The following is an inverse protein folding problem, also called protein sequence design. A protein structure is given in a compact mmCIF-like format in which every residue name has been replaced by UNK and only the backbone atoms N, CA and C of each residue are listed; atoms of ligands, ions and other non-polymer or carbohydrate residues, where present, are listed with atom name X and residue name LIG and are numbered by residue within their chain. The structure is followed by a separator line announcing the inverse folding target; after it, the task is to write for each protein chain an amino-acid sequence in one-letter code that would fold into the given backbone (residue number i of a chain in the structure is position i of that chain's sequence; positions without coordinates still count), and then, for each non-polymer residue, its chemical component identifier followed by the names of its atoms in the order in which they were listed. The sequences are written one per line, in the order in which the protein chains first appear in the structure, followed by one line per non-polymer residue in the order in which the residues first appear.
data_IF_279909646166
#
_entry.id   IF_279909646166
#
_cell.length_a   1.000
_cell.length_b   1.000
_cell.length_c   1.000
_cell.angle_alpha   90.00
_cell.angle_beta   90.00
_cell.angle_gamma   90.00
#
_symmetry.space_group_name_H-M   'P 1'
#
loop_
_entity.id
_entity.type
_entity.pdbx_description
1 polymer ?
#
# COMPACT_ATOMS: atom_id res chain seq x y z
N UNK A 1 -19.72 11.03 10.98
CA UNK A 1 -19.24 12.28 11.84
C UNK A 1 -18.91 11.72 13.19
N UNK A 2 -18.93 10.55 13.87
CA UNK A 2 -18.25 10.00 14.85
C UNK A 2 -17.20 9.20 14.90
N UNK A 3 -16.74 8.84 13.21
CA UNK A 3 -15.26 7.81 13.31
C UNK A 3 -14.50 9.23 12.52
N UNK A 4 -14.47 10.58 12.26
CA UNK A 4 -13.86 11.46 11.82
C UNK A 4 -12.26 11.51 12.36
N UNK A 5 -11.67 11.16 12.29
CA UNK A 5 -10.41 11.30 12.92
C UNK A 5 -9.89 9.93 13.74
N UNK A 6 -10.79 9.11 13.82
CA UNK A 6 -10.25 7.42 14.32
C UNK A 6 -9.24 6.92 13.68
N UNK A 7 -8.03 6.51 14.36
CA UNK A 7 -7.25 5.67 13.65
C UNK A 7 -8.07 4.31 13.04
N UNK A 8 -7.60 3.76 12.04
CA UNK A 8 -7.78 2.66 11.05
C UNK A 8 -8.14 1.37 12.62
N UNK A 9 -6.86 1.51 12.94
CA UNK A 9 -6.36 0.51 14.09
C UNK A 9 -7.89 0.11 15.08
N UNK A 10 -8.24 1.37 15.53
CA UNK A 10 -8.67 1.36 17.02
C UNK A 10 -10.29 1.09 16.40
N UNK A 11 -10.79 1.40 14.90
CA UNK A 11 -11.82 1.48 14.33
C UNK A 11 -12.16 -0.41 14.38
N UNK A 12 -11.21 -1.02 14.04
CA UNK A 12 -11.03 -2.31 13.31
C UNK A 12 -10.81 -3.15 15.16
N UNK A 13 -10.72 -2.82 15.92
CA UNK A 13 -10.99 -3.60 17.23
C UNK A 13 -12.09 -2.78 18.12
N UNK A 14 -12.77 -1.92 17.32
CA UNK A 14 -14.57 -1.81 17.47
C UNK A 14 -15.40 -2.59 17.19
N UNK A 15 -14.82 -2.97 15.89
CA UNK A 15 -15.89 -4.18 14.74
C UNK A 15 -15.82 -5.38 15.40
N UNK A 16 -15.28 -6.10 16.20
CA UNK A 16 -14.63 -7.30 17.43
C UNK A 16 -16.01 -7.68 18.14
N UNK A 17 -16.58 -5.91 18.72
CA UNK A 17 -17.68 -5.91 20.02
C UNK A 17 -18.89 -6.13 19.12
N UNK A 18 -18.81 -6.01 17.36
CA UNK A 18 -20.54 -6.08 16.60
C UNK A 18 -20.68 -7.09 15.77
N UNK A 19 -21.87 -6.97 15.63
CA UNK A 19 -22.25 -8.07 14.49
C UNK A 19 -21.82 -7.81 13.29
N UNK A 20 -22.10 -8.50 12.39
CA UNK A 20 -21.38 -7.97 11.04
C UNK A 20 -22.38 -7.12 10.50
N UNK A 21 -23.56 -7.05 10.44
CA UNK A 21 -24.82 -5.73 10.17
C UNK A 21 -24.53 -4.75 10.32
N UNK A 22 -23.89 -4.34 12.04
CA UNK A 22 -23.06 -3.48 12.58
C UNK A 22 -21.94 -2.84 12.24
N UNK A 23 -21.20 -3.53 11.70
CA UNK A 23 -19.51 -3.95 11.37
C UNK A 23 -19.59 -3.10 10.00
N UNK A 24 -20.38 -4.09 9.32
CA UNK A 24 -21.19 -2.93 7.94
C UNK A 24 -21.62 -2.02 7.80
N UNK A 25 -22.37 -1.26 8.61
CA UNK A 25 -23.08 -0.23 9.24
C UNK A 25 -22.18 0.98 9.29
N UNK A 26 -20.99 0.65 9.83
CA UNK A 26 -19.72 1.04 10.35
C UNK A 26 -18.91 1.42 9.31
N UNK A 27 -18.99 0.52 8.21
CA UNK A 27 -17.83 1.10 7.00
C UNK A 27 -18.56 1.47 5.97
N UNK A 28 -20.05 1.57 5.72
CA UNK A 28 -20.87 2.45 4.93
C UNK A 28 -20.53 3.71 5.39
N UNK A 29 -20.11 4.12 6.48
CA UNK A 29 -19.84 5.50 7.10
C UNK A 29 -18.81 6.45 6.74
N UNK A 30 -17.42 5.05 6.52
CA UNK A 30 -16.24 5.38 6.43
C UNK A 30 -15.80 6.24 4.62
N UNK A 31 -14.87 6.69 4.30
CA UNK A 31 -14.49 7.17 2.98
C UNK A 31 -13.89 6.06 2.37
N UNK A 32 -13.21 5.60 1.49
CA UNK A 32 -12.59 4.42 0.63
C UNK A 32 -11.36 4.04 1.27
N UNK A 33 -10.84 4.81 1.62
CA UNK A 33 -9.62 4.83 2.01
C UNK A 33 -9.15 4.28 3.60
N UNK A 34 -9.93 5.35 4.44
CA UNK A 34 -10.23 4.35 6.04
C UNK A 34 -11.03 3.08 5.94
N UNK A 35 -11.80 2.97 5.02
CA UNK A 35 -12.35 1.11 4.88
C UNK A 35 -11.58 0.16 4.33
N UNK A 36 -10.83 0.74 3.84
CA UNK A 36 -9.79 -0.40 3.11
C UNK A 36 -8.28 -0.80 4.20
N UNK A 37 -8.46 0.50 4.98
CA UNK A 37 -7.47 0.32 6.17
C UNK A 37 -7.90 -0.37 7.05
N UNK A 38 -9.13 -0.26 7.65
CA UNK A 38 -9.64 -0.98 8.75
C UNK A 38 -10.32 -2.17 8.33
N UNK A 39 -10.42 -3.00 6.96
CA UNK A 39 -10.59 -4.10 6.04
C UNK A 39 -8.82 -4.57 6.32
N UNK A 40 -7.76 -3.97 6.18
CA UNK A 40 -6.82 -4.81 6.30
C UNK A 40 -6.40 -5.00 7.77
N UNK A 41 -6.89 -4.17 8.68
CA UNK A 41 -6.19 -4.47 10.22
C UNK A 41 -7.32 -4.62 10.91
N UNK A 42 -8.07 -5.47 10.30
CA UNK A 42 -9.01 -5.88 11.00
C UNK A 42 -8.89 -7.84 10.97
N UNK A 43 -9.27 -8.60 12.46
CA UNK A 43 -8.85 -9.85 12.06
C UNK A 43 -9.70 -10.43 11.28
N UNK A 44 -9.42 -11.61 10.61
CA UNK A 44 -9.93 -12.25 9.72
C UNK A 44 -11.72 -12.58 9.74
N UNK A 45 -11.67 -13.21 11.57
CA UNK A 45 -13.03 -13.07 12.07
C UNK A 45 -14.09 -12.51 11.56
N UNK A 46 -12.92 -10.96 11.58
CA UNK A 46 -14.32 -9.68 10.91
C UNK A 46 -14.62 -9.43 9.94
N UNK A 47 -13.15 -9.08 9.57
CA UNK A 47 -12.67 -8.81 7.83
C UNK A 47 -13.64 -10.03 6.71
N UNK A 48 -13.29 -10.86 7.04
CA UNK A 48 -14.11 -12.07 5.86
C UNK A 48 -15.55 -12.22 5.84
N UNK A 49 -16.43 -12.30 6.97
CA UNK A 49 -17.76 -11.89 6.68
C UNK A 49 -17.93 -10.72 6.04
N UNK A 50 -17.21 -9.60 5.99
CA UNK A 50 -17.76 -8.39 5.32
C UNK A 50 -17.27 -8.17 3.98
N UNK A 51 -15.97 -8.82 3.78
CA UNK A 51 -15.96 -9.20 1.88
C UNK A 51 -16.72 -9.49 1.83
N UNK A 52 -17.55 -10.78 1.98
CA UNK A 52 -18.41 -11.29 1.43
C UNK A 52 -18.93 -10.86 0.95
N UNK A 53 -19.70 -10.08 1.56
CA UNK A 53 -21.19 -8.42 1.19
C UNK A 53 -20.89 -7.66 0.26
N UNK A 54 -19.29 -7.57 -0.15
CA UNK A 54 -19.35 -6.56 -0.72
C UNK A 54 -19.50 -7.21 -2.49
N UNK A 55 -20.06 -6.46 -3.24
CA UNK A 55 -19.67 -6.63 -4.87
C UNK A 55 -18.46 -6.36 -4.80
N UNK A 56 -18.30 -6.48 -5.99
CA UNK A 56 -17.08 -6.85 -7.21
C UNK A 56 -16.79 -5.62 -7.01
N UNK A 57 -17.37 -4.81 -7.30
CA UNK A 57 -16.65 -3.60 -7.73
C UNK A 57 -15.96 -2.41 -6.39
N UNK A 58 -17.24 -2.69 -5.04
CA UNK A 58 -16.34 -2.07 -3.63
C UNK A 58 -15.17 -2.85 -2.96
N UNK A 59 -14.95 -4.16 -3.54
CA UNK A 59 -13.40 -5.15 -3.43
C UNK A 59 -12.61 -4.66 -4.26
N UNK A 60 -12.90 -3.91 -5.73
CA UNK A 60 -12.36 -3.52 -6.54
C UNK A 60 -11.44 -2.12 -6.07
N UNK A 61 -12.11 -1.23 -5.61
CA UNK A 61 -11.74 -0.01 -4.85
C UNK A 61 -11.17 -0.04 -3.96
N UNK A 62 -11.64 -1.32 -2.95
CA UNK A 62 -10.94 -1.37 -1.82
C UNK A 62 -9.43 -1.72 -1.90
N UNK A 63 -9.23 -2.64 -3.02
CA UNK A 63 -7.58 -2.92 -3.74
C UNK A 63 -7.18 -2.51 -4.01
N UNK A 64 -7.75 -1.13 -4.74
CA UNK A 64 -7.23 -0.18 -5.68
C UNK A 64 -6.28 0.71 -4.44
N UNK A 65 -7.28 0.63 -3.10
CA UNK A 65 -6.85 1.84 -2.06
C UNK A 65 -5.63 1.25 -1.39
N UNK A 66 -5.56 0.26 -0.74
CA UNK A 66 -4.44 -0.66 0.03
C UNK A 66 -3.14 -0.85 -0.77
N UNK A 67 -2.26 -0.53 0.19
CA UNK A 67 -0.83 -0.96 -0.44
C UNK A 67 -0.66 -2.60 -1.16
N UNK A 68 -0.07 -2.69 -1.84
CA UNK A 68 -0.01 -3.75 -2.41
C UNK A 68 0.29 -5.04 -1.51
N UNK A 69 1.00 -5.08 -0.21
CA UNK A 69 0.84 -5.88 0.71
C UNK A 69 -0.30 -6.07 1.81
N UNK A 70 -0.55 -5.21 1.64
CA UNK A 70 -2.26 -5.47 2.31
C UNK A 70 -3.35 -5.74 1.47
N UNK A 71 -2.94 -5.32 -0.05
CA UNK A 71 -4.08 -5.60 -0.90
C UNK A 71 -4.23 -7.30 -1.03
N UNK A 72 -2.62 -7.76 -1.49
CA UNK A 72 -2.17 -9.13 -1.64
C UNK A 72 -3.30 -10.19 -0.23
N UNK A 73 -3.27 -9.42 1.09
CA UNK A 73 -4.01 -10.39 2.34
C UNK A 73 -5.08 -10.11 2.25
N UNK A 74 -5.82 -9.17 1.80
CA UNK A 74 -7.28 -8.62 1.72
C UNK A 74 -7.98 -10.41 0.17
N UNK A 75 -6.90 -10.31 -0.76
CA UNK A 75 -7.07 -11.21 -1.65
C UNK A 75 -6.99 -12.69 -1.03
N UNK A 76 -6.33 -12.56 -0.32
CA UNK A 76 -6.08 -14.28 0.02
C UNK A 76 -7.32 -14.47 1.22
N UNK A 77 -8.26 -13.61 1.47
CA UNK A 77 -9.19 -13.60 2.85
C UNK A 77 -10.74 -13.95 1.74
N UNK A 78 -10.51 -13.98 0.67
CA UNK A 78 -11.68 -14.19 -0.42
C UNK A 78 -11.46 -15.44 -1.15
N UNK A 79 -12.81 -15.67 -1.65
CA UNK A 79 -12.92 -16.84 -3.17
C UNK A 79 -11.65 -16.50 -4.00
N UNK A 80 -11.00 -17.60 -4.43
CA UNK A 80 -9.97 -17.52 -5.69
C UNK A 80 -10.74 -17.01 -6.57
N UNK A 81 -11.65 -17.52 -6.96
CA UNK A 81 -12.69 -16.78 -8.21
C UNK A 81 -13.02 -15.56 -8.60
N UNK A 82 -13.38 -14.89 -7.15
CA UNK A 82 -13.36 -13.26 -6.59
C UNK A 82 -12.04 -12.72 -6.83
N UNK A 83 -11.26 -13.18 -6.06
CA UNK A 83 -9.88 -12.83 -6.54
C UNK A 83 -9.27 -12.13 -7.63
N UNK A 84 -9.76 -13.61 -8.62
CA UNK A 84 -9.09 -13.42 -9.71
C UNK A 84 -9.74 -12.27 -10.59
N UNK A 85 -11.59 -12.26 -10.20
CA UNK A 85 -12.38 -10.99 -10.64
C UNK A 85 -11.74 -10.14 -10.40
N UNK A 86 -11.20 -9.81 -9.36
CA UNK A 86 -10.60 -8.26 -9.15
C UNK A 86 -9.49 -8.18 -9.68
N UNK A 87 -8.50 -9.10 -9.77
CA UNK A 87 -7.49 -8.51 -10.82
C UNK A 87 -7.63 -8.10 -12.15
N UNK A 88 -8.59 -8.76 -12.99
CA UNK A 88 -9.06 -8.62 -13.89
C UNK A 88 -9.86 -6.82 -14.29
N UNK A 89 -10.04 -6.04 -12.85
CA UNK A 89 -10.51 -4.95 -13.27
C UNK A 89 -9.83 -4.04 -12.73
N UNK A 90 -8.53 -4.23 -11.77
CA UNK A 90 -7.66 -3.38 -11.69
C UNK A 90 -6.68 -2.94 -13.02
N UNK A 91 -6.02 -2.00 -12.57
CA UNK A 91 -4.95 -2.09 -14.01
C UNK A 91 -4.15 -2.85 -13.88
N UNK A 92 -3.02 -3.57 -15.24
CA UNK A 92 -2.62 -4.35 -15.63
C UNK A 92 -1.71 -4.53 -14.90
N UNK A 93 -0.96 -3.53 -14.59
CA UNK A 93 0.90 -3.45 -14.19
C UNK A 93 -0.20 -3.80 -12.79
N UNK A 94 -0.55 -3.04 -11.59
CA UNK A 94 -1.14 -3.20 -10.19
C UNK A 94 -1.28 -4.66 -10.41
N UNK A 95 -2.28 -5.38 -11.30
CA UNK A 95 -2.76 -6.72 -11.15
C UNK A 95 -1.84 -8.26 -11.36
N UNK A 96 -0.32 -7.71 -12.35
CA UNK A 96 0.90 -8.62 -12.14
C UNK A 96 1.83 -8.22 -10.67
N UNK A 97 1.89 -6.87 -10.65
CA UNK A 97 2.78 -6.80 -9.13
C UNK A 97 1.92 -7.86 -7.95
N UNK A 98 0.51 -7.54 -7.99
CA UNK A 98 -0.01 -8.32 -6.88
C UNK A 98 -0.27 -9.61 -7.24
N UNK A 99 0.11 -10.25 -8.36
CA UNK A 99 0.66 -11.37 -8.51
C UNK A 99 1.50 -12.07 -8.17
N UNK A 100 2.85 -11.15 -8.50
CA UNK A 100 3.73 -11.95 -8.37
C UNK A 100 3.87 -11.29 -6.73
N UNK A 101 3.52 -10.60 -5.60
CA UNK A 101 3.54 -10.68 -4.51
C UNK A 101 2.43 -12.24 -3.51
N UNK A 102 1.75 -12.25 -4.33
CA UNK A 102 1.06 -13.42 -3.68
C UNK A 102 1.76 -14.71 -4.46
N UNK A 103 2.51 -15.00 -4.87
CA UNK A 103 3.63 -15.99 -5.40
C UNK A 103 4.78 -16.88 -4.61
N UNK A 104 4.85 -15.55 -3.68
CA UNK A 104 5.64 -15.56 -2.28
C UNK A 104 5.04 -16.18 -1.12
N UNK A 105 6.09 -16.82 -0.44
CA UNK A 105 5.28 -17.62 0.67
C UNK A 105 4.87 -16.54 1.88
N UNK A 106 4.11 -16.52 2.35
CA UNK A 106 3.37 -15.40 3.32
C UNK A 106 3.99 -15.27 4.77
N UNK A 107 4.89 -16.07 5.21
CA UNK A 107 6.13 -15.95 6.06
C UNK A 107 7.44 -15.68 5.62
N UNK A 108 7.85 -15.44 4.27
CA UNK A 108 8.89 -14.87 3.84
C UNK A 108 8.94 -13.41 3.79
N UNK A 109 10.66 -13.40 3.86
CA UNK A 109 10.76 -11.80 3.40
C UNK A 109 10.00 -11.34 2.49
N UNK A 110 9.43 -12.03 1.06
CA UNK A 110 8.77 -11.84 -0.03
C UNK A 110 7.26 -11.03 0.20
N UNK A 111 6.77 -12.28 1.30
CA UNK A 111 5.22 -12.22 1.21
C UNK A 111 5.25 -11.17 2.07
N UNK A 112 6.05 -10.72 2.65
CA UNK A 112 6.03 -9.36 3.99
C UNK A 112 6.40 -7.95 3.10
N UNK A 113 7.04 -8.05 2.35
CA UNK A 113 7.37 -6.82 1.42
C UNK A 113 6.56 -6.01 0.78
N UNK A 114 6.55 -4.57 0.66
CA UNK A 114 6.03 -3.71 -0.47
C UNK A 114 6.56 -3.40 -1.37
N UNK A 115 6.10 -3.86 -2.40
CA UNK A 115 7.01 -3.32 -3.90
C UNK A 115 6.70 -1.73 -4.16
N UNK A 116 5.76 -1.29 -3.52
CA UNK A 116 5.43 0.71 -3.98
C UNK A 116 6.50 1.21 -3.38
N UNK A 117 8.00 1.49 -4.04
CA UNK A 117 9.05 2.09 -3.46
C UNK A 117 9.56 2.96 -4.79
N UNK A 118 9.42 4.41 -4.49
CA UNK A 118 10.33 5.68 -4.69
C UNK A 118 11.38 4.95 -5.18
N UNK A 119 12.19 4.82 -6.00
CA UNK A 119 14.01 4.73 -6.84
C UNK A 119 14.06 5.83 -7.24
N UNK A 120 15.60 6.41 -7.49
CA UNK A 120 15.91 7.27 -7.75
C UNK A 120 17.76 6.55 -8.42
N UNK A 121 17.61 6.90 -9.95
CA UNK A 121 19.40 6.63 -10.23
C UNK A 121 20.20 7.56 -9.22
N UNK A 122 21.30 6.85 -9.01
CA UNK A 122 22.44 7.70 -8.38
C UNK A 122 23.24 8.21 -8.99
N UNK A 123 23.07 8.77 -10.18
CA UNK A 123 23.75 10.06 -11.50
C UNK A 123 22.64 11.11 -11.37
N UNK A 124 21.53 10.60 -10.71
CA UNK A 124 20.60 12.10 -11.04
C UNK A 124 20.40 13.14 -10.07
N UNK A 125 20.52 14.37 -9.78
CA UNK A 125 20.19 15.64 -8.83
C UNK A 125 19.14 15.37 -7.85
N UNK A 126 19.47 16.01 -6.69
CA UNK A 126 18.33 15.95 -5.80
C UNK A 126 16.94 16.50 -6.02
N UNK A 127 17.39 18.10 -6.86
CA UNK A 127 16.13 18.26 -7.39
C UNK A 127 15.50 17.86 -8.58
N UNK A 128 15.92 16.64 -9.21
CA UNK A 128 14.89 15.86 -9.85
C UNK A 128 14.28 14.34 -9.03
N UNK A 129 14.96 14.42 -8.31
CA UNK A 129 14.22 13.33 -6.94
C UNK A 129 12.92 13.71 -6.17
N UNK A 130 13.09 15.01 -6.27
CA UNK A 130 12.30 16.04 -5.60
C UNK A 130 10.86 16.26 -6.24
N UNK A 131 10.88 16.31 -7.28
CA UNK A 131 10.06 16.10 -9.07
C UNK A 131 9.22 14.42 -8.97
N UNK A 132 10.12 13.34 -8.79
CA UNK A 132 9.67 12.27 -8.70
C UNK A 132 8.89 11.71 -7.61
N UNK A 133 9.49 11.99 -6.59
CA UNK A 133 8.48 12.58 -5.45
C UNK A 133 7.37 12.84 -5.33
N UNK A 134 7.25 13.93 -6.15
CA UNK A 134 5.78 14.60 -6.39
C UNK A 134 4.85 14.22 -7.38
N UNK A 135 5.50 13.34 -8.39
CA UNK A 135 4.67 12.85 -9.37
C UNK A 135 4.34 11.29 -8.76
N UNK A 136 5.39 10.27 -8.42
CA UNK A 136 5.04 9.20 -7.99
C UNK A 136 4.77 8.73 -6.10
N UNK A 137 5.24 9.87 -5.57
CA UNK A 137 4.95 10.17 -3.89
C UNK A 137 4.13 9.45 -3.16
N UNK A 138 2.75 9.99 -3.98
CA UNK A 138 1.30 9.18 -3.65
C UNK A 138 0.80 8.23 -4.04
N UNK A 139 1.86 7.04 -4.20
CA UNK A 139 1.63 5.66 -4.63
C UNK A 139 2.37 5.03 -3.72
N UNK A 140 3.26 5.54 -3.15
CA UNK A 140 4.55 4.71 -2.37
C UNK A 140 3.74 5.17 -0.89
N UNK A 141 3.95 3.98 -0.54
CA UNK A 141 3.62 3.75 0.87
C UNK A 141 4.64 4.76 1.88
N UNK A 142 3.99 5.56 3.20
CA UNK A 142 4.78 6.36 3.80
C UNK A 142 6.21 6.11 4.25
N UNK A 143 7.18 6.04 3.21
CA UNK A 143 8.89 6.06 3.11
C UNK A 143 8.95 7.50 3.46
N UNK A 144 9.96 7.19 4.35
CA UNK A 144 11.33 8.13 4.62
C UNK A 144 12.30 8.29 3.89
N UNK A 145 12.04 7.76 2.66
CA UNK A 145 13.13 8.26 1.68
C UNK A 145 12.58 7.31 0.29
N UNK A 146 14.34 7.40 -0.52
CA UNK A 146 14.21 7.26 -1.90
C UNK A 146 14.97 6.04 -1.96
N UNK A 147 15.11 4.94 -2.55
CA UNK A 147 15.72 4.13 -2.72
C UNK A 147 16.31 4.23 -3.89
N UNK A 148 17.96 4.14 -4.05
CA UNK A 148 19.25 4.58 -4.97
C UNK A 148 19.55 3.37 -5.37
N UNK A 149 19.69 3.51 -7.07
CA UNK A 149 19.73 2.21 -7.57
C UNK A 149 20.52 2.59 -8.62
N UNK A 150 21.66 1.72 -9.12
CA UNK A 150 22.62 1.80 -10.55
C UNK A 150 21.70 1.47 -11.78
N UNK A 151 22.56 1.32 -12.81
CA UNK A 151 22.55 1.64 -14.25
C UNK A 151 21.67 -0.03 -14.37
N UNK A 152 21.72 -1.12 -13.45
CA UNK A 152 21.53 -2.62 -13.50
C UNK A 152 20.04 -2.42 -12.22
N UNK A 153 19.59 -1.12 -11.89
CA UNK A 153 18.85 -1.15 -11.20
C UNK A 153 18.78 -1.67 -9.63
N UNK A 154 19.99 -2.05 -9.08
CA UNK A 154 20.08 -2.98 -8.30
C UNK A 154 20.31 -1.48 -7.07
N UNK A 155 19.88 -2.17 -6.46
CA UNK A 155 19.74 -1.08 -4.66
C UNK A 155 21.09 -0.88 -4.45
N UNK A 156 21.47 0.69 -4.22
CA UNK A 156 23.39 0.70 -4.03
C UNK A 156 23.50 1.98 -2.71
N UNK A 157 22.10 2.80 -2.70
CA UNK A 157 21.98 3.36 -1.69
C UNK A 157 20.48 4.03 -0.80
N UNK A 158 20.61 4.94 -0.31
CA UNK A 158 19.22 5.30 0.49
C UNK A 158 18.85 6.80 0.68
N UNK A 159 18.34 7.44 0.44
CA UNK A 159 18.50 8.97 0.30
C UNK A 159 17.36 9.05 1.21
N UNK A 160 17.59 9.22 2.73
CA UNK A 160 16.71 9.91 3.77
C UNK A 160 15.53 11.61 3.43
N UNK A 161 13.96 11.21 2.77
CA UNK A 161 13.64 12.94 2.80
C UNK A 161 14.23 14.23 3.44
N UNK A 162 14.91 14.31 4.73
CA UNK A 162 15.60 15.08 5.32
C UNK A 162 16.92 15.51 4.67
N UNK A 163 17.44 14.06 4.14
CA UNK A 163 18.65 15.02 3.22
C UNK A 163 18.37 16.33 1.82
N UNK A 164 16.99 15.58 0.98
CA UNK A 164 16.48 16.71 0.35
C UNK A 164 16.23 17.86 1.05
N UNK A 165 15.90 18.16 1.68
CA UNK A 165 15.98 19.34 2.60
C UNK A 165 16.77 19.92 3.26
N UNK A 166 18.18 19.49 3.60
CA UNK A 166 19.60 19.96 4.24
C UNK A 166 20.66 19.91 3.40
N UNK A 167 20.72 19.58 1.88
CA UNK A 167 21.70 19.90 0.82
C UNK A 167 20.80 20.07 -0.36
N UNK A 168 21.56 21.14 -1.20
CA UNK A 168 21.27 21.36 -2.37
C UNK A 168 20.56 20.89 -3.31
N UNK A 169 19.26 21.38 -4.04
CA UNK A 169 18.89 20.70 -5.27
C UNK A 169 19.95 20.30 -6.68
N UNK A 170 21.11 21.02 -6.39
CA UNK A 170 21.95 20.52 -7.36
C UNK A 170 23.18 19.81 -7.25
N UNK A 171 23.24 19.26 -5.80
CA UNK A 171 23.90 17.93 -5.58
C UNK A 171 23.62 16.84 -6.22
N UNK A 172 24.27 15.56 -6.20
CA UNK A 172 23.72 14.97 -7.22
C UNK A 172 23.51 13.32 -6.45
N UNK A 173 22.89 12.89 -6.11
CA UNK A 173 21.78 11.88 -5.42
C UNK A 173 23.21 10.69 -4.80
N UNK A 174 24.29 10.31 -5.40
CA UNK A 174 25.39 9.87 -4.96
C UNK A 174 26.40 9.97 -3.89
N UNK A 175 26.34 12.00 -3.99
CA UNK A 175 26.93 12.48 -3.15
C UNK A 175 26.68 12.43 -1.76
N UNK A 176 24.81 12.63 -1.83
CA UNK A 176 24.68 12.57 -0.34
C UNK A 176 23.63 11.26 0.15
N UNK A 177 23.69 10.29 -0.76
CA UNK A 177 22.73 9.31 -0.28
C UNK A 177 23.52 8.25 0.87
N UNK A 178 23.22 7.62 1.89
CA UNK A 178 23.89 6.04 2.52
C UNK A 178 24.45 5.22 2.07
N UNK A 179 25.03 4.71 1.89
CA UNK A 179 25.22 3.20 1.76
C UNK A 179 24.95 2.18 2.85
#
# INVERSE_FOLDING_TARGET
LFLEGVHPADTAEWLLDLSVEEGWSVLEQLDIEARAEVLAQAEESISIPLLERMSLAQLTEVVEELPADDAVDVLALVEESVSEQVLQQVDLERAEGLRELASYDPESAGGMMNSELVTAPHGVRLGDVIKLIKTEGDEAEDGQGVFVVDDEERPVGYLAYRQLITHSIREEVRDVMAL
#
